data_IF_689227415749
#
_entry.id   IF_689227415749
#
_cell.length_a   1.000
_cell.length_b   1.000
_cell.length_c   1.000
_cell.angle_alpha   90.00
_cell.angle_beta   90.00
_cell.angle_gamma   90.00
#
_symmetry.space_group_name_H-M   'P 1'
#
loop_
_entity.id
_entity.type
_entity.pdbx_description
1 polymer ?
#
# COMPACT_ATOMS: atom_id res chain seq x y z
N UNK A 1 6.07 -5.69 -29.28
CA UNK A 1 7.57 -4.75 -28.21
C UNK A 1 6.69 -4.38 -27.01
N UNK A 2 6.66 -5.26 -26.17
CA UNK A 2 5.65 -5.07 -25.18
C UNK A 2 6.73 -3.76 -24.01
N UNK A 3 6.39 -2.57 -24.00
CA UNK A 3 7.04 -1.58 -22.97
C UNK A 3 7.53 -2.19 -21.51
N UNK A 4 8.91 -1.86 -21.46
CA UNK A 4 9.31 -2.57 -20.04
C UNK A 4 8.65 -1.49 -19.42
N UNK A 5 7.44 -1.45 -18.48
CA UNK A 5 6.70 -0.35 -17.44
C UNK A 5 7.79 -0.95 -16.05
N UNK A 6 8.62 0.12 -15.71
CA UNK A 6 9.03 -0.41 -14.10
C UNK A 6 7.96 -0.65 -13.45
N UNK A 7 8.17 -2.11 -13.06
CA UNK A 7 7.03 -2.66 -11.94
C UNK A 7 7.35 -1.76 -10.68
N UNK A 8 6.60 -0.65 -10.40
CA UNK A 8 6.85 -0.01 -9.20
C UNK A 8 5.99 -0.76 -8.29
N UNK A 9 6.51 -1.28 -6.89
CA UNK A 9 5.68 -1.39 -6.22
C UNK A 9 5.24 -0.23 -5.15
N UNK A 10 4.25 -0.26 -4.49
CA UNK A 10 3.87 0.82 -3.67
C UNK A 10 3.82 -0.07 -2.40
N UNK A 11 4.78 0.42 -1.31
CA UNK A 11 4.61 0.19 -0.12
C UNK A 11 4.04 1.49 0.85
N UNK A 12 2.57 1.16 1.29
CA UNK A 12 1.84 2.54 2.07
C UNK A 12 1.97 2.33 3.35
N UNK A 13 2.87 2.81 4.28
CA UNK A 13 3.10 2.63 6.01
C UNK A 13 2.25 3.37 6.48
N UNK A 14 1.43 2.57 7.28
CA UNK A 14 0.42 2.78 8.51
C UNK A 14 0.97 2.96 9.76
N UNK A 15 2.61 2.89 9.67
CA UNK A 15 3.42 3.69 11.29
C UNK A 15 3.86 1.98 11.53
N UNK A 16 4.13 0.83 11.19
CA UNK A 16 4.49 -0.43 11.64
C UNK A 16 5.80 -0.05 11.42
N UNK A 17 6.80 -0.80 12.08
CA UNK A 17 8.40 -1.67 12.26
C UNK A 17 8.38 -2.10 10.65
N UNK A 18 7.18 -2.93 10.02
CA UNK A 18 7.75 -3.79 9.33
C UNK A 18 7.35 -3.23 7.74
N UNK A 19 7.33 -1.90 7.38
CA UNK A 19 7.01 -1.22 6.40
C UNK A 19 8.96 -1.37 5.40
N UNK A 20 9.64 -1.12 6.24
CA UNK A 20 11.18 -1.92 5.85
C UNK A 20 11.26 -2.96 5.52
N UNK A 21 11.06 -3.64 6.47
CA UNK A 21 11.40 -4.96 5.93
C UNK A 21 10.54 -5.60 4.81
N UNK A 22 9.01 -5.54 4.20
CA UNK A 22 8.10 -5.63 3.21
C UNK A 22 9.29 -4.95 1.64
N UNK A 23 9.46 -4.00 2.01
CA UNK A 23 10.32 -3.44 1.18
C UNK A 23 11.42 -4.26 0.71
N UNK A 24 12.17 -4.19 2.04
CA UNK A 24 13.51 -5.30 1.63
C UNK A 24 13.04 -6.79 1.14
N UNK A 25 12.09 -7.12 1.42
CA UNK A 25 11.32 -8.55 0.89
C UNK A 25 11.04 -8.41 -0.87
N UNK A 26 10.07 -7.21 -1.09
CA UNK A 26 10.02 -7.08 -2.71
C UNK A 26 11.19 -6.83 -3.42
N UNK A 27 12.37 -6.20 -2.69
CA UNK A 27 13.99 -5.84 -3.56
C UNK A 27 14.55 -6.87 -3.79
N UNK A 28 14.06 -7.63 -2.76
CA UNK A 28 14.83 -9.52 -2.50
C UNK A 28 14.00 -10.23 -3.68
N UNK A 29 13.05 -9.63 -3.95
CA UNK A 29 12.49 -10.45 -5.43
C UNK A 29 13.02 -9.97 -6.88
N UNK A 30 13.62 -9.33 -6.46
CA UNK A 30 14.46 -8.10 -7.71
C UNK A 30 13.43 -7.26 -8.20
N UNK A 31 12.36 -6.61 -7.49
CA UNK A 31 11.27 -5.94 -8.19
C UNK A 31 11.31 -4.40 -7.07
N UNK A 32 11.69 -3.06 -8.39
CA UNK A 32 11.52 -2.08 -7.47
C UNK A 32 10.38 -1.03 -6.65
N UNK A 33 10.63 -0.68 -5.68
CA UNK A 33 9.79 -0.38 -4.86
C UNK A 33 10.41 1.04 -3.97
N UNK A 34 8.64 1.98 -3.62
CA UNK A 34 9.18 2.96 -3.05
C UNK A 34 7.78 2.70 -1.96
N UNK A 35 8.08 3.46 -0.26
CA UNK A 35 7.74 3.39 0.50
C UNK A 35 6.98 4.79 0.70
N UNK A 36 5.54 4.59 1.11
CA UNK A 36 5.34 5.86 1.09
C UNK A 36 4.15 5.99 2.75
N UNK A 37 3.98 7.10 3.01
CA UNK A 37 3.25 7.65 4.38
C UNK A 37 1.37 7.17 4.01
N UNK A 38 1.06 6.55 4.90
CA UNK A 38 -0.10 6.45 4.46
C UNK A 38 -1.25 7.64 4.53
N UNK A 39 -0.34 9.20 4.79
CA UNK A 39 -0.67 10.13 4.23
C UNK A 39 -0.84 10.77 2.56
N UNK A 40 -0.34 9.78 2.14
CA UNK A 40 0.22 10.03 0.79
C UNK A 40 -1.51 10.35 0.44
N UNK A 41 -1.25 11.59 -0.41
CA UNK A 41 -2.74 11.76 -1.56
C UNK A 41 -2.78 10.63 -2.66
N UNK A 42 -4.03 10.75 -2.85
CA UNK A 42 -4.30 9.92 -4.30
C UNK A 42 -3.97 10.20 -5.25
N UNK A 43 -3.86 11.84 -5.75
CA UNK A 43 -3.02 11.75 -6.78
C UNK A 43 -1.43 11.52 -7.02
N UNK A 44 -0.45 11.87 -5.74
CA UNK A 44 0.46 11.43 -5.66
C UNK A 44 0.86 9.63 -5.55
N UNK A 45 -0.05 9.07 -5.12
CA UNK A 45 -0.07 7.49 -5.21
C UNK A 45 -0.35 7.28 -7.29
N UNK A 46 -1.18 8.20 -7.82
CA UNK A 46 -1.59 7.59 -9.19
C UNK A 46 -0.49 8.49 -9.85
N UNK A 47 0.21 9.23 -9.65
CA UNK A 47 1.14 9.82 -10.38
C UNK A 47 2.59 8.92 -10.40
N UNK A 48 2.61 8.04 -9.81
CA UNK A 48 3.91 7.08 -9.70
C UNK A 48 3.34 5.88 -10.53
N UNK A 49 2.06 5.67 -10.82
CA UNK A 49 1.94 4.80 -11.75
C UNK A 49 2.56 3.31 -11.32
N UNK A 50 1.96 2.72 -9.93
CA UNK A 50 2.28 1.48 -9.47
C UNK A 50 1.48 0.44 -10.24
N UNK A 51 2.28 -0.74 -10.38
CA UNK A 51 2.16 -1.91 -10.69
C UNK A 51 1.42 -2.59 -10.02
N UNK A 52 1.66 -2.55 -8.41
CA UNK A 52 0.84 -3.11 -7.21
C UNK A 52 0.70 -1.91 -5.91
N UNK A 53 0.21 -2.19 -5.14
CA UNK A 53 -0.19 -1.43 -3.87
C UNK A 53 0.60 -2.49 -2.88
N UNK A 54 1.06 -2.71 -1.77
CA UNK A 54 1.20 -3.00 -0.53
C UNK A 54 0.85 -1.83 0.36
N UNK A 55 -0.48 -2.73 1.19
CA UNK A 55 -0.71 -1.75 2.83
C UNK A 55 -0.19 -2.51 3.32
N UNK A 56 0.64 -2.03 4.32
CA UNK A 56 1.66 -2.67 5.71
C UNK A 56 0.46 -2.67 7.22
N UNK A 57 1.16 -3.43 7.51
CA UNK A 57 0.74 -3.44 8.99
C UNK A 57 0.43 -2.09 9.69
N UNK A 58 0.09 -1.93 10.79
CA UNK A 58 -0.10 -0.79 12.22
C UNK A 58 -0.10 -1.25 13.64
N UNK A 59 0.75 -0.87 14.28
CA UNK A 59 0.64 -0.55 15.61
C UNK A 59 -0.62 -0.56 16.11
N UNK A 60 -1.81 0.25 15.44
CA UNK A 60 -3.42 0.62 16.14
C UNK A 60 -4.43 -0.60 15.15
N UNK A 61 -5.29 -0.54 16.43
CA UNK A 61 -6.11 -1.25 15.82
C UNK A 61 -7.50 -0.42 14.80
N UNK A 62 -8.10 -0.63 13.62
CA UNK A 62 -8.47 -0.04 12.54
C UNK A 62 -9.77 0.43 12.88
N UNK A 63 -10.35 0.53 14.31
CA UNK A 63 -12.03 0.88 14.95
C UNK A 63 -11.43 1.84 15.64
N UNK A 64 -10.11 2.90 15.83
CA UNK A 64 -10.36 3.88 16.46
C UNK A 64 -10.26 4.78 16.12
N UNK A 65 -10.95 6.11 16.66
CA UNK A 65 -11.29 6.97 15.61
C UNK A 65 -10.93 7.88 14.47
N UNK A 66 -9.40 8.06 15.11
CA UNK A 66 -8.53 8.46 14.33
C UNK A 66 -7.48 7.29 13.62
N UNK A 67 -7.85 5.89 13.56
CA UNK A 67 -6.91 5.02 12.71
C UNK A 67 -6.08 5.38 11.36
N UNK A 68 -4.65 5.20 11.41
CA UNK A 68 -4.67 5.58 10.20
C UNK A 68 -5.41 4.89 8.79
N UNK A 69 -6.03 5.73 7.85
CA UNK A 69 -6.46 5.91 6.67
C UNK A 69 -5.41 5.83 5.65
N UNK A 70 -5.60 5.41 4.27
CA UNK A 70 -5.35 5.61 3.06
C UNK A 70 -6.44 6.00 2.37
N UNK A 71 -6.41 6.82 1.12
CA UNK A 71 -7.65 6.96 0.81
C UNK A 71 -8.28 5.87 -0.02
N UNK A 72 -9.85 5.29 -0.10
CA UNK A 72 -9.89 4.53 -0.59
C UNK A 72 -10.41 4.15 -2.33
N UNK A 73 -9.42 5.28 -2.88
CA UNK A 73 -9.55 5.43 -4.25
C UNK A 73 -8.25 4.32 -4.68
N UNK A 74 -7.45 4.28 -4.16
CA UNK A 74 -6.50 3.05 -4.15
C UNK A 74 -6.77 2.09 -4.71
N UNK A 75 -8.05 1.50 -4.17
CA UNK A 75 -8.48 0.18 -4.66
C UNK A 75 -9.72 0.12 -6.14
N UNK A 76 -9.41 1.11 -6.68
CA UNK A 76 -9.83 1.75 -7.92
C UNK A 76 -8.91 2.08 -8.83
N UNK A 77 -8.35 2.08 -8.92
CA UNK A 77 -6.53 2.21 -9.44
C UNK A 77 -6.51 1.18 -10.48
N UNK A 78 -7.13 -0.28 -10.43
CA UNK A 78 -7.28 -1.18 -11.64
C UNK A 78 -5.92 -1.96 -11.43
N UNK A 79 -5.46 -1.81 -10.18
CA UNK A 79 -3.88 -2.13 -9.87
C UNK A 79 -3.91 -3.31 -8.77
N UNK A 80 -3.65 -4.55 -8.23
CA UNK A 80 -3.20 -5.39 -7.38
C UNK A 80 -2.87 -4.82 -6.21
N UNK A 81 -4.13 -5.06 -5.20
CA UNK A 81 -3.63 -4.72 -3.63
C UNK A 81 -3.83 -5.43 -2.50
N UNK A 82 -2.57 -5.42 -1.65
CA UNK A 82 -2.15 -6.67 -0.69
C UNK A 82 -2.28 -6.15 0.67
N UNK A 83 -3.15 -5.95 1.54
CA UNK A 83 -3.28 -6.10 3.37
C UNK A 83 -2.58 -6.80 4.02
N UNK A 84 -2.00 -6.43 4.66
CA UNK A 84 -1.09 -6.88 5.43
C UNK A 84 -1.33 -6.47 7.07
N UNK A 85 -2.26 -7.70 7.77
CA UNK A 85 -2.56 -7.06 9.50
C UNK A 85 -3.41 -6.17 9.16
N UNK A 86 -3.41 -4.61 9.98
CA UNK A 86 -3.85 -3.51 9.82
C UNK A 86 -4.07 -3.28 8.24
N UNK A 87 -3.51 -3.68 7.02
CA UNK A 87 -3.75 -3.03 6.03
C UNK A 87 -5.15 -4.02 5.26
N UNK A 88 -4.79 -5.30 5.74
CA UNK A 88 -6.49 -6.43 5.40
C UNK A 88 -7.62 -6.00 6.37
N UNK A 89 -7.33 -5.68 7.49
CA UNK A 89 -8.49 -4.64 8.16
C UNK A 89 -9.42 -4.01 7.94
N UNK A 90 -8.31 -3.16 6.88
CA UNK A 90 -8.44 -1.61 6.38
C UNK A 90 -9.46 -1.68 5.00
N UNK A 91 -8.52 -3.20 4.31
CA UNK A 91 -8.93 -3.67 3.20
C UNK A 91 -10.56 -3.99 3.71
N UNK A 92 -10.66 -5.00 4.34
CA UNK A 92 -12.67 -5.69 4.19
C UNK A 92 -13.49 -4.44 4.81
N UNK A 93 -12.87 -3.45 5.87
CA UNK A 93 -13.75 -2.80 6.40
C UNK A 93 -14.02 -1.24 5.45
N UNK A 94 -13.26 -1.07 4.23
CA UNK A 94 -13.41 0.02 3.32
C UNK A 94 -14.49 -0.53 2.24
N UNK A 95 -14.54 -1.81 1.64
CA UNK A 95 -14.95 -2.43 0.91
C UNK A 95 -16.32 -2.98 1.24
N UNK A 96 -16.66 -3.00 2.53
CA UNK A 96 -18.13 -3.27 3.22
C UNK A 96 -18.20 -4.73 4.07
N UNK A 97 -17.33 -5.09 4.23
CA UNK A 97 -17.24 -6.57 5.22
C UNK A 97 -17.45 -6.69 6.50
#
# INVERSE_FOLDING_TARGET
>A
MSEQRHELVLVIDFGAQYAQLIARRVRECGVYCEILPYTATLERIKAKEPAAIILSGGPASVYVENAPKVDAGVFKLGVPVLGICYGHQFTAQTLGG
#
